data_IF_969337478329
#
_entry.id   IF_969337478329
#
_cell.length_a   1.000
_cell.length_b   1.000
_cell.length_c   1.000
_cell.angle_alpha   90.00
_cell.angle_beta   90.00
_cell.angle_gamma   90.00
#
_symmetry.space_group_name_H-M   'P 1'
#
loop_
_entity.id
_entity.type
_entity.pdbx_description
1 polymer ?
#
# COMPACT_ATOMS: atom_id res chain seq x y z
N UNK A 1 15.76 17.71 -15.64
CA UNK A 1 14.17 17.78 -15.90
C UNK A 1 13.47 16.36 -16.45
N UNK A 2 12.63 15.93 -15.84
CA UNK A 2 11.97 14.88 -16.35
C UNK A 2 10.32 15.06 -16.92
N UNK A 3 10.24 14.15 -17.54
CA UNK A 3 9.06 13.71 -18.18
C UNK A 3 7.81 13.20 -17.34
N UNK A 4 6.79 12.73 -16.87
CA UNK A 4 5.94 12.31 -16.25
C UNK A 4 6.15 10.61 -16.57
N UNK A 5 6.76 10.10 -17.62
CA UNK A 5 6.93 8.61 -18.14
C UNK A 5 8.60 8.50 -16.94
N UNK A 6 9.63 9.63 -17.80
CA UNK A 6 10.64 9.27 -16.65
C UNK A 6 10.65 9.37 -15.25
N UNK A 7 9.76 10.65 -14.55
CA UNK A 7 9.35 10.25 -13.43
C UNK A 7 8.94 9.01 -12.54
N UNK A 8 7.86 8.03 -13.36
CA UNK A 8 7.35 6.80 -12.99
C UNK A 8 8.30 5.78 -13.13
N UNK A 9 9.26 6.08 -14.15
CA UNK A 9 10.26 5.15 -13.61
C UNK A 9 11.13 5.14 -13.36
N UNK A 10 11.80 5.86 -12.61
CA UNK A 10 12.54 6.33 -10.98
C UNK A 10 11.96 5.86 -10.11
N UNK A 11 10.37 6.74 -9.94
CA UNK A 11 9.64 6.46 -8.94
C UNK A 11 9.30 4.77 -8.63
N UNK A 12 9.21 4.32 -9.41
CA UNK A 12 9.03 2.60 -9.69
C UNK A 12 9.98 2.07 -9.37
N UNK A 13 11.22 1.71 -9.85
CA UNK A 13 12.52 2.01 -9.64
C UNK A 13 12.94 1.86 -8.08
N UNK A 14 12.39 3.24 -7.72
CA UNK A 14 12.56 2.92 -6.27
C UNK A 14 11.25 3.01 -5.16
N UNK A 15 10.64 2.21 -5.48
CA UNK A 15 9.37 1.26 -4.85
C UNK A 15 8.40 1.87 -4.70
N UNK A 16 8.57 2.97 -5.10
CA UNK A 16 7.30 4.47 -4.26
C UNK A 16 6.08 4.71 -5.30
N UNK A 17 6.06 4.04 -6.49
CA UNK A 17 4.75 3.73 -7.12
C UNK A 17 4.99 2.80 -8.15
N UNK A 18 3.72 1.75 -8.49
CA UNK A 18 3.69 1.13 -9.43
C UNK A 18 2.79 1.46 -10.75
N UNK A 19 2.37 2.63 -11.06
CA UNK A 19 1.40 3.30 -11.52
C UNK A 19 1.56 4.45 -11.75
N UNK A 20 1.95 4.75 -13.41
CA UNK A 20 1.90 6.11 -13.97
C UNK A 20 0.61 7.25 -13.84
N UNK A 21 -0.45 6.34 -13.39
CA UNK A 21 -1.64 7.68 -12.90
C UNK A 21 -1.15 8.02 -11.47
N UNK A 22 -0.74 7.51 -10.83
CA UNK A 22 -0.21 7.92 -9.37
C UNK A 22 0.61 9.22 -9.56
N UNK A 23 1.77 9.08 -10.82
CA UNK A 23 2.63 10.11 -10.56
C UNK A 23 1.90 11.10 -10.80
N UNK A 24 0.79 11.20 -12.38
CA UNK A 24 -0.22 12.09 -12.75
C UNK A 24 -0.69 13.23 -11.60
N UNK A 25 -1.40 12.11 -10.64
CA UNK A 25 -2.25 12.36 -9.36
C UNK A 25 -0.95 13.55 -8.97
N UNK A 26 -0.04 13.07 -8.04
CA UNK A 26 1.01 13.86 -7.70
C UNK A 26 1.25 14.63 -8.09
N UNK A 27 1.42 15.20 -9.10
CA UNK A 27 1.59 16.47 -9.85
C UNK A 27 0.12 17.84 -10.29
N UNK A 28 -0.45 16.75 -10.58
CA UNK A 28 -2.22 17.65 -10.63
C UNK A 28 -2.71 17.74 -9.11
N UNK A 29 -2.08 17.02 -7.66
CA UNK A 29 -2.54 17.66 -6.48
C UNK A 29 -1.31 19.11 -5.96
N UNK A 30 -0.60 18.99 -6.58
CA UNK A 30 0.96 19.52 -6.26
C UNK A 30 1.45 18.65 -5.82
N UNK A 31 1.35 17.47 -5.20
CA UNK A 31 2.59 17.05 -4.33
C UNK A 31 3.94 16.84 -4.54
N UNK A 32 4.36 17.01 -6.16
CA UNK A 32 5.21 16.93 -6.68
C UNK A 32 5.52 18.39 -7.77
N UNK A 33 6.09 19.15 -7.35
CA UNK A 33 5.97 20.21 -8.35
C UNK A 33 6.59 20.07 -9.65
N UNK A 34 5.89 20.48 -11.05
CA UNK A 34 6.13 20.79 -12.19
C UNK A 34 5.76 21.50 -12.82
N UNK A 35 6.21 22.02 -13.56
CA UNK A 35 5.81 22.84 -14.95
C UNK A 35 4.99 22.80 -15.79
N UNK A 36 3.91 23.19 -16.07
CA UNK A 36 2.94 22.84 -17.49
C UNK A 36 3.61 23.40 -18.73
N UNK A 37 4.22 22.12 -19.59
CA UNK A 37 4.88 22.99 -21.06
C UNK A 37 3.18 23.78 -21.49
N UNK A 38 3.93 24.71 -22.54
CA UNK A 38 3.21 25.51 -23.24
C UNK A 38 1.54 25.13 -23.53
N UNK A 39 0.98 23.86 -23.38
CA UNK A 39 -0.64 23.38 -23.16
C UNK A 39 -0.56 22.52 -21.98
N UNK A 40 -1.67 22.53 -20.91
CA UNK A 40 -1.96 21.54 -19.91
C UNK A 40 -1.75 20.30 -21.17
N UNK A 41 -1.95 20.25 -22.55
CA UNK A 41 -2.54 19.16 -22.98
C UNK A 41 -0.81 18.06 -23.75
N UNK A 42 0.66 19.07 -23.81
CA UNK A 42 1.66 18.85 -23.81
C UNK A 42 2.29 18.01 -23.01
N UNK A 43 1.26 18.00 -21.76
CA UNK A 43 2.07 17.10 -20.33
C UNK A 43 2.94 18.53 -19.58
N UNK A 44 3.35 17.85 -18.70
CA UNK A 44 4.20 18.42 -16.88
C UNK A 44 5.80 17.98 -17.39
N UNK A 45 6.32 18.79 -17.07
CA UNK A 45 7.64 18.56 -16.83
C UNK A 45 7.82 19.08 -15.34
N UNK A 46 8.94 18.24 -14.27
CA UNK A 46 9.05 17.84 -12.94
C UNK A 46 10.47 18.13 -13.25
N UNK A 47 10.84 18.79 -12.00
CA UNK A 47 12.49 19.50 -11.55
C UNK A 47 13.37 18.55 -11.18
N UNK A 48 14.29 18.28 -11.24
CA UNK A 48 15.14 17.23 -10.88
C UNK A 48 15.32 16.97 -9.34
N UNK A 49 15.44 18.28 -8.52
CA UNK A 49 15.12 18.89 -6.86
C UNK A 49 14.03 18.13 -6.63
N UNK A 50 12.90 18.53 -7.44
CA UNK A 50 11.45 17.92 -6.69
C UNK A 50 10.98 17.02 -6.85
N UNK A 51 11.62 16.27 -7.59
CA UNK A 51 11.59 14.90 -7.86
C UNK A 51 12.15 13.91 -6.37
N UNK A 52 13.74 14.59 -6.29
CA UNK A 52 14.93 13.83 -5.47
C UNK A 52 14.03 14.59 -4.23
N UNK A 53 13.39 15.40 -3.62
CA UNK A 53 12.97 16.40 -2.32
C UNK A 53 11.74 15.03 -2.41
N UNK A 54 10.77 14.67 -3.38
CA UNK A 54 9.68 13.52 -3.06
C UNK A 54 10.29 12.58 -2.77
N UNK A 55 11.51 12.51 -3.18
CA UNK A 55 11.66 10.72 -3.09
C UNK A 55 12.81 10.58 -1.72
N UNK A 56 13.23 11.94 -1.16
CA UNK A 56 13.86 11.97 0.11
C UNK A 56 12.36 11.94 1.47
N UNK A 57 11.56 12.53 1.18
CA UNK A 57 10.60 12.79 2.06
C UNK A 57 10.03 11.69 2.39
N UNK A 58 10.08 10.97 1.70
CA UNK A 58 9.37 9.11 1.64
C UNK A 58 10.25 8.14 1.83
N UNK A 59 11.51 8.61 1.78
CA UNK A 59 12.70 7.42 1.94
C UNK A 59 13.36 7.65 3.55
N UNK A 60 13.26 6.72 4.45
CA UNK A 60 13.78 6.50 5.51
C UNK A 60 15.30 7.32 5.33
N UNK A 61 16.34 8.23 6.73
CA UNK A 61 16.97 8.54 6.62
C UNK A 61 18.11 7.78 6.63
N UNK A 62 19.33 7.33 5.85
CA UNK A 62 20.37 6.15 5.81
C UNK A 62 19.97 5.23 4.04
N UNK A 63 18.72 5.72 3.67
CA UNK A 63 18.08 4.99 2.61
C UNK A 63 19.36 5.76 1.09
N UNK A 64 20.46 5.08 0.64
CA UNK A 64 20.89 5.48 -0.43
C UNK A 64 19.97 5.46 -1.54
N UNK A 65 19.80 6.53 -2.71
CA UNK A 65 19.22 6.13 -3.75
C UNK A 65 19.93 5.16 -4.94
N UNK A 66 19.54 4.18 -4.93
CA UNK A 66 20.21 2.69 -5.65
C UNK A 66 21.41 3.25 -6.36
N UNK A 67 22.72 3.27 -5.69
CA UNK A 67 23.87 3.40 -6.39
C UNK A 67 23.49 2.28 -7.49
N UNK A 68 23.58 2.68 -9.61
CA UNK A 68 24.30 1.58 -10.21
C UNK A 68 25.10 0.20 -10.27
N UNK A 69 25.57 0.37 -9.00
CA UNK A 69 26.60 -0.31 -8.53
C UNK A 69 26.06 -1.86 -8.14
N UNK A 70 25.00 -2.20 -7.87
CA UNK A 70 24.33 -3.65 -7.38
C UNK A 70 24.23 -4.66 -8.95
N UNK A 71 25.35 -4.72 -9.54
CA UNK A 71 25.42 -6.43 -9.89
C UNK A 71 25.93 -7.22 -9.15
N UNK A 72 25.38 -7.66 -8.44
CA UNK A 72 25.98 -8.62 -7.24
C UNK A 72 25.30 -9.72 -7.76
N UNK A 73 26.77 -10.44 -8.56
CA UNK A 73 26.67 -11.85 -8.02
C UNK A 73 27.30 -12.17 -7.12
N UNK A 74 26.70 -13.56 -6.66
CA UNK A 74 26.46 -14.00 -5.51
C UNK A 74 28.20 -14.11 -4.60
N UNK A 75 27.62 -13.51 -3.10
CA UNK A 75 29.18 -13.28 -2.45
C UNK A 75 30.09 -14.53 -2.18
N UNK A 76 31.24 -13.96 -2.54
CA UNK A 76 32.57 -14.86 -1.89
C UNK A 76 32.70 -15.30 -0.51
N UNK A 77 32.06 -17.15 -0.31
CA UNK A 77 32.22 -17.14 1.23
C UNK A 77 34.00 -17.84 1.69
N UNK A 78 34.08 -17.04 2.55
CA UNK A 78 35.50 -17.01 3.03
C UNK A 78 35.03 -18.56 3.67
N UNK A 79 36.06 -19.49 3.52
CA UNK A 79 35.62 -20.68 3.63
C UNK A 79 37.10 -20.97 5.26
N UNK A 80 36.66 -21.24 6.36
CA UNK A 80 36.53 -21.56 7.47
C UNK A 80 36.36 -22.95 7.35
N UNK A 81 37.20 -24.00 7.58
CA UNK A 81 37.05 -25.45 7.79
C UNK A 81 36.56 -26.02 8.79
N UNK A 82 35.68 -25.60 9.79
CA UNK A 82 35.69 -26.46 10.73
C UNK A 82 34.26 -26.86 11.33
N UNK A 83 33.45 -26.21 10.86
CA UNK A 83 31.82 -26.10 10.93
C UNK A 83 31.09 -26.64 10.36
N UNK A 84 30.12 -27.98 10.80
CA UNK A 84 29.25 -28.37 10.25
C UNK A 84 28.19 -27.82 9.29
N UNK A 85 28.37 -27.55 7.77
CA UNK A 85 27.68 -26.93 7.11
C UNK A 85 25.99 -27.09 7.47
N UNK A 86 25.55 -26.42 8.61
CA UNK A 86 23.94 -25.92 8.89
C UNK A 86 23.79 -24.98 7.45
N UNK A 87 23.01 -25.89 6.96
CA UNK A 87 22.15 -25.30 5.61
C UNK A 87 20.99 -24.28 6.83
N UNK A 88 20.99 -23.33 6.47
CA UNK A 88 20.24 -22.07 6.50
C UNK A 88 19.17 -21.47 5.49
N UNK A 89 18.75 -22.48 5.20
CA UNK A 89 17.14 -21.77 4.41
C UNK A 89 16.81 -20.50 4.46
N UNK A 90 17.32 -19.27 4.53
CA UNK A 90 17.16 -17.76 4.37
C UNK A 90 15.97 -17.78 3.07
N UNK A 91 14.95 -18.03 4.38
CA UNK A 91 13.89 -17.28 3.18
C UNK A 91 13.80 -15.66 2.73
N UNK A 92 14.42 -15.83 2.30
CA UNK A 92 15.14 -14.28 1.21
C UNK A 92 13.62 -13.84 0.40
N UNK A 93 12.49 -14.39 0.41
CA UNK A 93 11.21 -13.43 0.16
C UNK A 93 10.15 -13.30 1.66
N UNK A 94 10.25 -13.68 2.24
CA UNK A 94 10.27 -13.57 3.61
C UNK A 94 10.59 -12.17 4.45
N UNK A 95 11.64 -12.25 4.32
CA UNK A 95 12.82 -11.00 4.54
C UNK A 95 12.21 -9.88 3.78
N UNK A 96 12.28 -9.78 2.32
CA UNK A 96 11.49 -8.72 1.80
C UNK A 96 10.25 -8.46 2.39
N UNK A 97 9.31 -9.02 2.12
CA UNK A 97 7.88 -8.85 2.89
C UNK A 97 7.95 -8.33 4.11
N UNK A 98 8.86 -8.78 4.73
CA UNK A 98 8.57 -8.15 6.40
C UNK A 98 9.44 -6.63 6.07
N UNK A 99 10.73 -6.07 5.48
CA UNK A 99 11.09 -4.82 5.16
C UNK A 99 9.58 -4.34 4.01
N UNK A 100 8.69 -4.58 3.50
CA UNK A 100 7.82 -3.98 2.66
C UNK A 100 6.71 -3.69 3.40
N UNK A 101 6.47 -4.43 4.64
CA UNK A 101 5.45 -4.20 6.11
C UNK A 101 5.51 -2.79 6.58
N UNK A 102 7.32 -2.88 7.17
CA UNK A 102 7.79 -2.09 7.83
C UNK A 102 7.63 -0.83 7.28
N UNK A 103 8.43 -1.10 5.95
CA UNK A 103 8.44 0.19 5.25
C UNK A 103 6.73 0.89 5.11
N UNK A 104 6.60 0.17 4.66
CA UNK A 104 4.41 0.54 4.42
C UNK A 104 4.29 1.43 5.97
N UNK A 105 4.64 0.84 6.91
CA UNK A 105 4.12 1.08 8.54
C UNK A 105 4.85 2.70 8.57
N UNK A 106 6.00 2.84 8.31
CA UNK A 106 6.70 4.29 8.21
C UNK A 106 6.04 5.22 7.61
N UNK A 107 6.29 4.98 6.19
CA UNK A 107 5.50 5.61 5.53
C UNK A 107 3.82 6.26 5.99
N UNK A 108 2.91 5.16 6.36
CA UNK A 108 1.49 5.15 6.76
C UNK A 108 1.56 6.22 8.20
N UNK A 109 2.63 6.00 9.38
CA UNK A 109 3.00 6.89 10.36
C UNK A 109 3.13 8.44 10.10
N UNK A 110 3.93 8.48 8.85
CA UNK A 110 3.84 9.75 8.67
C UNK A 110 2.71 10.87 7.49
N UNK A 111 1.46 9.96 8.14
CA UNK A 111 0.23 10.43 6.89
C UNK A 111 0.08 10.24 5.69
N UNK A 112 1.66 9.80 4.94
CA UNK A 112 2.02 9.86 3.55
C UNK A 112 0.92 8.86 2.43
N UNK A 113 0.01 9.15 2.08
CA UNK A 113 -1.13 8.59 1.23
C UNK A 113 -0.99 8.74 -0.10
N UNK A 114 -1.02 7.62 -1.03
CA UNK A 114 -0.83 7.43 -1.97
C UNK A 114 -2.56 8.16 -2.79
N UNK A 115 -3.77 7.93 -2.05
CA UNK A 115 -4.86 7.92 -2.09
C UNK A 115 -5.61 7.92 -1.18
N UNK A 116 -7.12 7.88 -1.71
CA UNK A 116 -8.38 7.36 -0.43
C UNK A 116 -9.31 6.99 -1.93
N UNK A 117 -9.92 5.88 -1.11
CA UNK A 117 -10.76 5.09 -1.48
C UNK A 117 -12.02 5.10 -1.23
N UNK A 118 -13.19 6.19 -1.41
CA UNK A 118 -14.55 6.00 -1.45
C UNK A 118 -15.45 4.80 -1.40
N UNK A 119 -16.45 4.31 -0.01
CA UNK A 119 -17.16 3.06 0.15
C UNK A 119 -18.42 3.38 0.36
N UNK A 120 -19.41 3.20 -0.75
CA UNK A 120 -20.55 3.03 -0.69
C UNK A 120 -21.35 2.03 -0.14
N UNK A 121 -22.80 2.22 -0.17
CA UNK A 121 -23.33 0.90 0.62
C UNK A 121 -23.73 -0.03 -0.39
N UNK A 122 -23.83 0.35 -1.69
CA UNK A 122 -24.18 -0.30 -3.41
C UNK A 122 -22.75 -0.98 -3.12
N UNK A 123 -22.00 -0.64 -3.54
CA UNK A 123 -20.09 -0.98 -3.75
C UNK A 123 -20.43 -2.41 -2.51
N UNK A 124 -20.44 -2.22 -1.48
CA UNK A 124 -20.56 -2.86 0.13
C UNK A 124 -21.57 -4.05 -0.55
N UNK A 125 -22.82 -3.96 -0.62
CA UNK A 125 -24.11 -4.79 -1.22
C UNK A 125 -23.18 -5.56 -2.28
N UNK A 126 -22.86 -4.67 -3.52
CA UNK A 126 -22.59 -5.89 -4.67
C UNK A 126 -21.41 -6.89 -4.06
N UNK A 127 -20.79 -6.50 -3.40
CA UNK A 127 -19.45 -7.18 -3.07
C UNK A 127 -19.45 -8.29 -2.15
N UNK A 128 -20.60 -8.10 -1.23
CA UNK A 128 -21.25 -9.16 -0.37
C UNK A 128 -21.80 -10.14 -1.21
N UNK A 129 -22.60 -9.47 -1.87
CA UNK A 129 -23.53 -10.91 -2.85
C UNK A 129 -22.89 -11.45 -3.80
N UNK A 130 -21.81 -10.88 -3.93
CA UNK A 130 -20.62 -11.84 -4.77
C UNK A 130 -19.71 -13.27 -4.45
N UNK A 131 -19.73 -12.76 -3.14
CA UNK A 131 -19.25 -13.78 -2.37
C UNK A 131 -20.19 -14.68 -1.15
N UNK A 132 -21.76 -14.41 -1.83
CA UNK A 132 -22.89 -15.06 -1.65
C UNK A 132 -23.20 -14.71 -0.47
N UNK A 133 -23.22 -14.02 0.57
CA UNK A 133 -22.75 -13.78 1.91
C UNK A 133 -24.69 -13.10 2.18
N UNK A 134 -24.51 -13.51 3.57
CA UNK A 134 -25.91 -12.91 4.01
C UNK A 134 -26.15 -11.33 3.71
N UNK A 135 -26.92 -10.89 4.23
CA UNK A 135 -27.83 -9.33 4.37
C UNK A 135 -27.19 -8.75 5.72
N UNK A 136 -27.85 -9.97 7.02
CA UNK A 136 -27.33 -9.83 8.34
C UNK A 136 -25.31 -8.98 7.98
N UNK A 137 -24.45 -9.92 7.61
CA UNK A 137 -23.21 -9.62 7.22
C UNK A 137 -22.93 -8.45 6.35
N UNK A 138 -23.96 -8.13 5.25
CA UNK A 138 -23.55 -7.12 4.64
C UNK A 138 -23.56 -5.67 5.44
N UNK A 139 -25.02 -5.70 6.60
CA UNK A 139 -24.98 -4.64 7.62
C UNK A 139 -23.77 -4.65 8.32
N UNK A 140 -23.17 -5.75 8.79
CA UNK A 140 -22.37 -5.39 10.06
C UNK A 140 -21.04 -5.28 8.86
N UNK A 141 -20.81 -5.46 7.65
CA UNK A 141 -19.71 -4.50 7.02
C UNK A 141 -19.92 -3.28 6.77
N UNK A 142 -20.95 -2.54 6.33
CA UNK A 142 -21.48 -1.41 6.29
C UNK A 142 -21.26 -0.29 7.48
N UNK A 143 -21.67 -1.04 8.54
CA UNK A 143 -21.48 -0.95 10.16
C UNK A 143 -20.19 -0.58 10.12
N UNK A 144 -19.06 -1.31 10.39
CA UNK A 144 -17.99 -1.31 10.72
C UNK A 144 -17.09 0.01 9.45
N UNK A 145 -17.64 0.07 8.29
CA UNK A 145 -16.86 1.01 7.25
C UNK A 145 -17.17 2.61 7.88
N UNK A 146 -18.59 2.29 8.54
CA UNK A 146 -19.29 3.77 8.98
C UNK A 146 -18.41 4.21 10.49
N UNK A 147 -18.10 3.01 11.46
CA UNK A 147 -17.25 3.23 12.46
C UNK A 147 -15.62 3.68 12.34
N UNK A 148 -15.13 3.29 11.30
CA UNK A 148 -13.93 3.61 10.77
C UNK A 148 -13.69 5.04 10.35
N UNK A 149 -14.66 5.31 9.73
CA UNK A 149 -14.42 7.01 9.66
C UNK A 149 -15.13 8.16 10.34
N UNK A 150 -14.29 8.96 10.45
CA UNK A 150 -14.61 10.28 10.93
C UNK A 150 -16.09 10.52 10.57
N UNK A 151 -16.80 11.17 11.93
CA UNK A 151 -18.22 11.43 12.23
C UNK A 151 -18.56 12.54 10.82
N UNK A 152 -19.49 11.94 9.94
CA UNK A 152 -20.50 12.81 8.71
C UNK A 152 -19.67 12.73 7.36
N UNK A 153 -18.50 12.17 7.72
CA UNK A 153 -17.66 12.28 6.19
C UNK A 153 -18.57 10.49 5.55
N UNK A 154 -18.70 10.81 4.34
CA UNK A 154 -18.56 9.49 3.73
C UNK A 154 -17.54 8.51 4.05
N UNK A 155 -18.11 7.06 4.17
CA UNK A 155 -16.83 6.03 4.44
C UNK A 155 -15.81 6.48 3.20
N UNK A 156 -14.48 5.45 3.84
CA UNK A 156 -12.84 6.04 2.44
C UNK A 156 -12.25 5.14 3.72
N UNK A 157 -11.31 4.35 2.89
CA UNK A 157 -10.05 3.68 3.03
C UNK A 157 -8.97 4.96 2.87
N UNK A 158 -7.93 4.89 3.56
CA UNK A 158 -6.56 5.09 3.27
C UNK A 158 -5.50 4.29 2.48
N UNK A 159 -5.10 4.27 1.42
CA UNK A 159 -4.43 3.60 0.99
C UNK A 159 -2.98 3.53 0.23
N UNK A 160 -1.93 3.05 0.55
CA UNK A 160 -0.75 2.86 -0.45
C UNK A 160 0.11 1.95 -0.74
N UNK A 161 0.28 1.93 -1.89
CA UNK A 161 1.21 0.57 -2.83
C UNK A 161 0.05 -0.13 -3.10
N UNK A 162 -0.24 -1.58 -2.19
CA UNK A 162 -0.57 -2.65 -2.28
C UNK A 162 -1.52 -2.79 -1.18
N UNK A 163 -1.96 -2.06 0.08
CA UNK A 163 -2.34 -2.20 0.94
C UNK A 163 -3.43 -1.20 1.54
N UNK A 164 -4.37 -1.47 2.39
CA UNK A 164 -4.99 -0.18 2.82
C UNK A 164 -5.37 -0.07 4.00
N UNK A 165 -5.50 0.98 4.77
CA UNK A 165 -5.58 1.09 6.39
C UNK A 165 -7.23 0.93 6.65
N UNK A 166 -7.33 -0.06 7.51
CA UNK A 166 -9.04 -0.07 8.16
C UNK A 166 -9.05 -1.05 9.34
N UNK A 167 -9.37 -0.08 10.70
CA UNK A 167 -9.60 -0.51 11.66
C UNK A 167 -8.02 -0.50 12.35
N UNK A 168 -7.18 0.84 11.88
CA UNK A 168 -5.93 0.31 12.73
C UNK A 168 -5.06 -0.27 11.56
N UNK A 169 -5.40 -1.48 10.94
CA UNK A 169 -4.23 -2.40 10.56
C UNK A 169 -4.42 -2.26 8.90
N UNK A 170 -2.93 -2.50 8.74
CA UNK A 170 -2.95 -2.87 7.44
C UNK A 170 -3.66 -4.53 6.92
N UNK A 171 -4.13 -4.35 5.85
CA UNK A 171 -5.18 -4.94 4.93
C UNK A 171 -4.63 -4.61 3.46
N UNK A 172 -4.06 -6.30 3.01
CA UNK A 172 -3.19 -6.06 1.50
C UNK A 172 -4.65 -6.01 0.89
N UNK A 173 -4.45 -5.68 -0.44
CA UNK A 173 -5.28 -5.93 -1.65
C UNK A 173 -5.71 -7.40 -2.00
N UNK A 174 -6.96 -7.27 -2.78
CA UNK A 174 -7.12 -9.13 -2.75
C UNK A 174 -6.27 -9.64 -4.12
N UNK A 175 -5.46 -10.22 -4.45
CA UNK A 175 -4.70 -10.76 -5.78
C UNK A 175 -5.46 -10.85 -7.09
N UNK A 176 -6.60 -11.40 -6.67
CA UNK A 176 -7.05 -12.24 -7.56
C UNK A 176 -8.55 -11.02 -8.18
N UNK A 177 -8.05 -9.83 -7.91
CA UNK A 177 -9.12 -9.08 -8.76
C UNK A 177 -7.93 -8.00 -9.77
N UNK A 178 -8.25 -7.54 -10.55
CA UNK A 178 -7.49 -6.38 -11.96
C UNK A 178 -7.74 -5.02 -11.33
N UNK A 179 -8.83 -4.99 -10.92
CA UNK A 179 -9.49 -3.57 -10.78
C UNK A 179 -8.92 -3.26 -9.49
N UNK A 180 -8.46 -2.22 -8.59
CA UNK A 180 -8.03 -1.75 -7.42
C UNK A 180 -9.31 -1.91 -6.77
N UNK A 181 -10.59 -1.22 -7.00
CA UNK A 181 -11.57 -0.98 -6.35
C UNK A 181 -12.51 -2.28 -5.74
N UNK A 182 -11.99 -3.02 -6.77
CA UNK A 182 -12.63 -5.07 -6.75
C UNK A 182 -11.28 -5.33 -5.14
N UNK A 183 -10.38 -4.96 -5.76
CA UNK A 183 -9.45 -5.70 -4.36
C UNK A 183 -9.38 -5.13 -3.19
N UNK A 184 -9.63 -3.83 -3.21
CA UNK A 184 -9.74 -3.33 -2.35
C UNK A 184 -11.11 -3.55 -1.26
N UNK A 185 -12.24 -3.69 -2.09
CA UNK A 185 -13.53 -4.00 -1.37
C UNK A 185 -13.63 -5.51 -1.34
N UNK A 186 -12.96 -6.42 -2.02
CA UNK A 186 -12.94 -7.96 -1.80
C UNK A 186 -11.84 -8.30 -0.56
N UNK A 187 -10.72 -7.26 -0.31
CA UNK A 187 -10.13 -7.44 0.61
C UNK A 187 -10.79 -7.13 1.91
N UNK A 188 -11.51 -6.11 1.98
CA UNK A 188 -12.27 -5.45 3.62
C UNK A 188 -13.38 -6.14 4.00
N UNK A 189 -14.08 -6.87 2.69
CA UNK A 189 -14.87 -7.74 3.04
C UNK A 189 -14.85 -9.32 3.81
N UNK A 190 -13.52 -9.62 3.50
CA UNK A 190 -13.12 -10.90 3.96
C UNK A 190 -12.63 -10.56 4.87
N UNK A 191 -11.34 -9.43 5.48
CA UNK A 191 -10.88 -8.90 6.56
C UNK A 191 -11.97 -9.03 7.27
N UNK A 192 -13.19 -7.99 7.57
CA UNK A 192 -14.43 -7.67 8.48
C UNK A 192 -14.82 -9.58 8.54
N UNK A 193 -14.82 -10.44 7.84
CA UNK A 193 -15.07 -11.45 7.77
C UNK A 193 -14.23 -12.37 8.94
N UNK A 194 -13.17 -12.40 8.97
CA UNK A 194 -12.41 -12.67 9.27
C UNK A 194 -12.29 -12.48 11.14
N UNK A 195 -12.54 -11.27 11.31
CA UNK A 195 -12.70 -10.79 12.31
C UNK A 195 -14.35 -11.10 13.56
N UNK A 196 -15.16 -11.14 12.25
CA UNK A 196 -16.15 -11.10 12.81
C UNK A 196 -16.67 -12.49 13.06
N UNK A 197 -16.05 -13.89 13.01
CA UNK A 197 -15.62 -15.29 13.60
C UNK A 197 -14.72 -15.19 14.54
N UNK A 198 -13.71 -14.32 14.98
CA UNK A 198 -13.35 -14.15 16.18
C UNK A 198 -14.06 -13.52 17.55
N UNK A 199 -14.46 -12.76 16.88
CA UNK A 199 -15.93 -12.27 17.83
C UNK A 199 -16.79 -13.18 18.36
N UNK A 200 -17.16 -14.53 17.58
CA UNK A 200 -18.10 -15.23 18.20
C UNK A 200 -17.51 -16.35 19.64
N UNK A 201 -16.20 -15.94 19.39
CA UNK A 201 -15.42 -16.50 20.80
C UNK A 201 -14.68 -15.44 22.08
N UNK A 202 -15.16 -14.26 21.80
CA UNK A 202 -15.09 -13.35 23.47
C UNK A 202 -16.08 -13.86 24.06
N UNK A 203 -15.95 -15.02 24.77
CA UNK A 203 -17.35 -15.11 25.63
C UNK A 203 -16.97 -14.32 26.85
N UNK A 204 -18.05 -14.08 27.14
CA UNK A 204 -18.46 -13.24 28.45
C UNK A 204 -17.89 -14.02 29.58
N UNK A 205 -16.93 -14.24 30.12
CA UNK A 205 -16.49 -15.12 31.48
C UNK A 205 -15.50 -14.15 32.28
N UNK A 206 -14.58 -13.10 31.66
CA UNK A 206 -13.77 -12.65 32.72
C UNK A 206 -13.86 -11.02 33.17
N UNK A 207 -15.56 -11.47 33.73
CA UNK A 207 -15.93 -10.47 34.77
C UNK A 207 -16.59 -10.85 35.79
N UNK A 208 -16.41 -11.49 36.28
CA UNK A 208 -16.70 -11.64 37.72
C UNK A 208 -15.74 -10.86 39.16
#
# INVERSE_FOLDING_TARGET
MYTIDEAFEILSKNKLTSHKETVRNWVRKGVIQAEPLESRKKGYRISEDSLEQFIKERMPEGWEIYPESVKGEARDVVKNEDEVPYHVEIDVEAIKELGRIEMWHQVAGRWLWEGDFEISRTMVRNAVAHRRYSKEFEQLVWERCLKNSAPRKKPRVLYLIDAFLFEEERVPFHKDFDMKEDQIMQALIEHVRKHASIGKYKNESDTK
#
